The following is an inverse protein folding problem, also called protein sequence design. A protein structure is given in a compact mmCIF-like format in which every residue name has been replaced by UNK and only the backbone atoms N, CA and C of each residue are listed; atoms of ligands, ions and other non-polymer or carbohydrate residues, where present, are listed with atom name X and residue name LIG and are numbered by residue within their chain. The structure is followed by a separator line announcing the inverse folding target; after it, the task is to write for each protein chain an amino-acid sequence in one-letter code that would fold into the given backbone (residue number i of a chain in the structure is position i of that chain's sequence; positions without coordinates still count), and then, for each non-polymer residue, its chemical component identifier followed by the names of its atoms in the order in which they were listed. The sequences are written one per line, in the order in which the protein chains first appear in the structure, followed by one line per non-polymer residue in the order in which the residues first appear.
data_IF_248701681073
#
_entry.id   IF_248701681073
#
_cell.length_a   1.000
_cell.length_b   1.000
_cell.length_c   1.000
_cell.angle_alpha   90.00
_cell.angle_beta   90.00
_cell.angle_gamma   90.00
#
_symmetry.space_group_name_H-M   'P 1'
#
loop_
_entity.id
_entity.type
_entity.pdbx_description
1 polymer ?
#
# COMPACT_ATOMS: atom_id res chain seq x y z
N UNK A 1 16.70 24.07 -5.80
CA UNK A 1 16.09 23.30 -6.38
C UNK A 1 15.29 22.79 -5.83
N UNK A 2 14.36 21.76 -5.69
CA UNK A 2 12.93 21.30 -4.80
C UNK A 2 13.66 20.11 -4.22
N UNK A 3 13.13 19.63 -3.41
CA UNK A 3 13.28 18.20 -2.83
C UNK A 3 11.78 17.60 -2.24
N UNK A 4 11.58 16.83 -3.01
CA UNK A 4 10.37 15.68 -2.57
C UNK A 4 10.94 14.40 -2.06
N UNK A 5 9.52 14.37 -1.01
CA UNK A 5 9.00 13.60 0.25
C UNK A 5 8.64 12.91 -0.03
N UNK A 6 9.16 11.61 -0.64
CA UNK A 6 8.35 10.59 -1.52
C UNK A 6 8.45 9.20 -0.46
N UNK A 7 7.07 8.72 -0.38
CA UNK A 7 6.65 7.34 0.41
C UNK A 7 6.99 6.08 -0.12
N UNK A 8 8.23 5.68 -0.40
CA UNK A 8 8.63 4.24 -0.76
C UNK A 8 10.00 4.85 -1.12
N UNK A 9 10.87 3.18 -0.71
CA UNK A 9 11.89 3.21 -1.20
C UNK A 9 12.58 3.39 -2.86
N UNK A 10 12.85 4.42 -3.25
CA UNK A 10 13.19 4.91 -4.54
C UNK A 10 14.18 4.03 -5.20
N UNK A 11 14.04 3.53 -6.17
CA UNK A 11 13.21 3.37 -7.24
C UNK A 11 12.04 2.95 -7.52
N UNK A 12 12.26 1.95 -6.29
CA UNK A 12 10.33 1.49 -6.76
C UNK A 12 9.39 2.47 -6.13
N UNK A 13 8.38 2.07 -6.81
CA UNK A 13 6.90 2.83 -6.33
C UNK A 13 7.12 4.10 -6.87
N UNK A 14 7.89 4.50 -8.01
CA UNK A 14 7.43 6.29 -8.83
C UNK A 14 5.76 6.37 -8.74
N UNK A 15 5.59 7.24 -8.61
CA UNK A 15 4.28 8.04 -8.23
C UNK A 15 3.05 8.32 -7.31
N UNK A 16 1.93 7.99 -7.79
CA UNK A 16 0.96 8.89 -7.12
C UNK A 16 0.58 7.90 -5.40
N UNK A 17 0.76 6.67 -5.46
CA UNK A 17 0.14 5.88 -4.22
C UNK A 17 1.16 4.83 -3.78
N UNK A 18 2.31 5.05 -3.17
CA UNK A 18 3.35 4.52 -3.01
C UNK A 18 3.14 3.33 -1.70
N UNK A 19 2.75 3.87 -1.08
CA UNK A 19 2.15 2.89 0.09
C UNK A 19 0.89 2.48 0.19
N UNK A 20 -0.12 2.57 -0.65
CA UNK A 20 -1.27 1.32 -1.06
C UNK A 20 -0.41 0.34 -2.07
N UNK A 21 0.07 0.94 -3.29
CA UNK A 21 0.80 -0.14 -3.84
C UNK A 21 1.55 -1.38 -3.15
N UNK A 22 2.40 -0.68 -2.18
CA UNK A 22 3.26 -1.47 -1.15
C UNK A 22 2.49 -2.31 -0.45
N UNK A 23 1.83 -2.26 -0.15
CA UNK A 23 0.73 -3.11 0.78
C UNK A 23 0.35 -4.44 0.26
N UNK A 24 -0.77 -4.06 -0.99
CA UNK A 24 -1.07 -4.49 -2.21
C UNK A 24 -0.02 -5.56 -2.69
N UNK A 25 0.87 -5.10 -3.17
CA UNK A 25 1.98 -6.02 -3.32
C UNK A 25 2.49 -6.95 -2.28
N UNK A 26 2.22 -6.98 -1.10
CA UNK A 26 3.21 -7.66 0.03
C UNK A 26 4.21 -7.06 0.44
N UNK A 27 4.99 -6.39 -0.03
CA UNK A 27 5.80 -5.71 0.54
C UNK A 27 6.15 -5.81 1.70
N UNK A 28 7.39 -6.40 2.85
CA UNK A 28 7.78 -6.44 4.15
C UNK A 28 8.18 -5.29 4.16
N UNK A 29 8.94 -4.39 3.51
CA UNK A 29 9.64 -3.49 3.79
C UNK A 29 9.31 -1.85 2.96
N UNK A 30 9.22 -1.05 3.24
CA UNK A 30 8.97 0.52 2.60
C UNK A 30 9.64 1.59 3.47
N UNK A 31 9.55 2.84 2.70
CA UNK A 31 9.96 3.90 3.38
C UNK A 31 9.96 5.03 2.91
N UNK A 32 10.65 6.02 3.40
CA UNK A 32 11.04 7.66 2.89
C UNK A 32 11.78 7.78 2.04
N UNK A 33 12.19 8.15 1.18
CA UNK A 33 13.27 8.49 0.26
C UNK A 33 13.06 10.26 -0.02
N UNK A 34 14.05 11.12 0.46
CA UNK A 34 14.10 12.27 0.23
C UNK A 34 15.08 12.58 -1.38
N UNK A 35 14.24 13.05 -2.47
CA UNK A 35 15.11 13.16 -3.32
C UNK A 35 14.92 14.54 -3.95
N UNK A 36 15.98 14.87 -4.92
CA UNK A 36 16.10 16.13 -6.05
C UNK A 36 14.59 15.98 -6.73
N UNK A 37 14.19 17.04 -6.89
CA UNK A 37 12.83 17.02 -8.33
C UNK A 37 13.40 17.11 -9.68
N UNK A 38 13.19 16.48 -10.44
CA UNK A 38 13.50 16.38 -11.81
C UNK A 38 12.37 16.68 -12.89
N UNK A 39 12.82 16.67 -14.48
CA UNK A 39 11.82 16.39 -15.01
C UNK A 39 10.53 14.99 -14.85
N UNK A 40 11.60 14.13 -14.73
CA UNK A 40 10.47 12.41 -14.82
C UNK A 40 9.94 12.72 -13.16
N UNK A 41 9.12 11.86 -13.74
CA UNK A 41 8.27 11.20 -12.51
C UNK A 41 8.84 10.40 -11.44
N UNK A 42 9.42 10.95 -10.74
CA UNK A 42 10.23 10.87 -8.99
C UNK A 42 11.60 9.77 -9.67
N UNK A 43 12.09 10.81 -10.90
CA UNK A 43 13.22 9.85 -11.02
C UNK A 43 14.63 10.65 -10.87
N UNK A 44 14.76 11.63 -10.36
CA UNK A 44 15.79 12.68 -9.66
C UNK A 44 16.41 12.27 -8.71
N UNK A 45 17.19 12.29 -8.67
CA UNK A 45 18.78 11.57 -7.41
C UNK A 45 18.27 11.49 -6.07
N UNK A 46 18.52 10.44 -5.34
CA UNK A 46 18.48 10.29 -4.50
C UNK A 46 19.17 11.01 -3.22
N UNK A 47 18.62 11.93 -2.34
CA UNK A 47 19.51 12.22 -1.21
C UNK A 47 19.78 11.38 0.64
N UNK A 48 18.68 11.46 0.46
CA UNK A 48 18.96 10.03 2.08
C UNK A 48 17.39 9.39 1.88
N UNK A 49 17.35 8.36 2.81
CA UNK A 49 16.50 7.36 3.03
C UNK A 49 16.35 6.78 4.17
N UNK A 50 14.88 6.73 4.24
CA UNK A 50 14.72 5.76 5.75
C UNK A 50 13.88 4.72 5.39
N UNK A 51 14.27 3.50 6.02
CA UNK A 51 13.48 2.25 5.78
C UNK A 51 12.07 2.07 6.97
N UNK A 52 10.98 1.96 6.53
CA UNK A 52 10.04 1.46 7.62
C UNK A 52 9.56 -0.23 7.51
N UNK A 53 9.27 -1.02 8.08
CA UNK A 53 8.78 -2.68 8.31
C UNK A 53 6.80 -2.10 7.97
N UNK A 54 6.27 -3.36 7.05
CA UNK A 54 5.38 -2.96 6.89
C UNK A 54 4.63 -4.60 8.10
N UNK A 55 3.90 -4.49 8.76
CA UNK A 55 3.28 -5.60 9.37
C UNK A 55 2.36 -5.93 8.75
N UNK A 56 2.35 -7.46 9.33
CA UNK A 56 0.79 -8.34 8.00
C UNK A 56 -0.27 -7.84 8.65
N UNK A 57 -0.48 -6.78 9.28
CA UNK A 57 -1.74 -6.47 9.58
C UNK A 57 -1.95 -4.67 9.00
N UNK A 58 -0.80 -4.48 8.39
CA UNK A 58 -0.80 -3.13 8.06
C UNK A 58 -1.58 -2.61 7.35
N UNK A 59 -2.39 -1.35 7.95
CA UNK A 59 -3.32 -0.58 7.04
C UNK A 59 -2.34 0.52 6.05
N UNK A 60 -3.07 0.88 5.11
CA UNK A 60 -3.04 2.27 4.32
C UNK A 60 -2.77 3.19 5.26
N UNK A 61 -3.24 3.89 6.02
CA UNK A 61 -3.86 4.40 7.28
C UNK A 61 -2.64 4.21 8.11
N UNK A 62 -2.47 3.32 8.59
CA UNK A 62 -1.77 3.07 9.87
C UNK A 62 -0.57 3.28 9.62
N UNK A 63 0.10 2.75 7.77
CA UNK A 63 1.64 3.22 7.72
C UNK A 63 1.97 4.61 7.29
N UNK A 64 0.78 5.03 6.56
CA UNK A 64 0.99 6.31 6.75
C UNK A 64 1.22 7.41 8.00
N UNK A 65 0.55 6.94 8.47
CA UNK A 65 0.99 7.31 10.30
C UNK A 65 2.28 7.20 10.36
N UNK A 66 2.54 5.66 10.50
CA UNK A 66 4.04 5.33 10.80
C UNK A 66 5.25 6.50 10.04
N UNK A 67 4.93 6.31 8.96
CA UNK A 67 6.18 7.36 7.80
C UNK A 67 5.30 8.66 8.25
N UNK A 68 4.72 9.01 8.63
CA UNK A 68 4.57 10.57 8.81
C UNK A 68 5.06 10.50 10.31
N UNK A 69 5.18 9.93 11.33
CA UNK A 69 6.16 10.44 12.29
C UNK A 69 7.59 10.36 12.03
N UNK A 70 8.19 9.39 11.06
CA UNK A 70 10.04 8.96 10.83
C UNK A 70 10.25 10.27 9.66
N UNK A 71 9.48 10.77 8.66
CA UNK A 71 9.83 11.18 7.86
C UNK A 71 9.63 13.12 8.08
N UNK A 72 9.82 13.83 9.57
CA UNK A 72 10.12 15.09 9.54
C UNK A 72 11.27 14.98 9.71
N UNK A 73 11.93 13.94 10.47
CA UNK A 73 13.45 14.30 11.40
C UNK A 73 14.50 14.22 10.46
N UNK A 74 13.94 12.97 9.39
CA UNK A 74 14.68 12.99 8.42
C UNK A 74 14.91 13.96 7.42
N UNK A 75 13.98 14.47 7.23
CA UNK A 75 14.03 15.59 6.15
C UNK A 75 14.79 16.85 6.91
N UNK A 76 14.30 17.66 7.81
CA UNK A 76 15.25 18.22 8.75
C UNK A 76 16.69 17.74 8.64
N UNK A 77 17.23 16.79 9.11
CA UNK A 77 18.86 15.84 8.55
C UNK A 77 19.31 16.02 7.41
N UNK A 78 18.30 16.04 6.41
CA UNK A 78 19.10 16.20 5.07
C UNK A 78 18.97 17.42 4.22
N UNK A 79 18.37 18.05 4.75
CA UNK A 79 18.17 19.89 4.75
C UNK A 79 19.31 20.10 5.34
N UNK A 80 19.87 20.02 6.62
CA UNK A 80 21.24 20.51 7.54
C UNK A 80 22.35 20.24 6.28
N UNK A 81 22.29 19.06 6.02
CA UNK A 81 23.36 18.25 5.13
C UNK A 81 23.74 19.02 3.53
N UNK A 82 22.57 19.62 3.36
CA UNK A 82 22.05 20.21 2.18
C UNK A 82 23.25 21.77 2.19
N UNK A 83 22.58 22.32 3.13
CA UNK A 83 23.09 23.59 3.76
C UNK A 83 24.48 23.21 4.38
N UNK A 84 25.16 22.71 4.55
CA UNK A 84 26.58 22.21 4.77
C UNK A 84 27.22 22.00 3.81
N UNK A 85 26.32 21.83 2.56
CA UNK A 85 27.57 21.14 1.10
C UNK A 85 28.08 19.96 1.61
N UNK A 86 27.81 18.73 2.39
CA UNK A 86 27.78 17.53 3.02
C UNK A 86 27.09 16.31 2.44
N UNK A 87 26.09 16.72 1.62
CA UNK A 87 25.05 15.77 1.03
C UNK A 87 25.68 14.89 -0.26
N UNK A 88 25.57 13.85 -0.10
CA UNK A 88 25.95 12.77 -1.88
C UNK A 88 24.71 12.67 -2.00
N UNK A 89 24.80 12.58 -3.77
CA UNK A 89 23.43 12.22 -4.11
C UNK A 89 23.74 11.11 -4.79
N UNK A 90 22.95 10.05 -4.77
CA UNK A 90 22.52 8.82 -5.66
C UNK A 90 22.07 8.71 -6.73
N UNK A 91 22.39 8.28 -7.45
CA UNK A 91 21.38 8.08 -9.05
C UNK A 91 20.70 6.77 -8.56
N UNK A 92 19.76 7.19 -9.32
CA UNK A 92 18.49 6.32 -9.08
C UNK A 92 19.25 4.85 -9.77
N UNK A 93 18.98 3.65 -9.91
CA UNK A 93 19.03 2.38 -11.04
C UNK A 93 17.47 2.48 -11.41
N UNK A 94 17.68 2.82 -12.37
CA UNK A 94 16.48 3.04 -13.84
C UNK A 94 15.56 1.74 -14.12
N UNK A 95 16.48 0.70 -13.53
CA UNK A 95 16.41 -0.95 -14.54
C UNK A 95 15.44 -1.28 -13.52
N UNK A 96 15.52 -1.06 -12.10
CA UNK A 96 14.81 -1.33 -11.04
C UNK A 96 13.53 -0.93 -10.31
N UNK A 97 12.98 0.15 -11.57
CA UNK A 97 12.28 0.95 -11.32
C UNK A 97 10.67 0.23 -11.34
N UNK A 98 9.47 0.38 -10.74
CA UNK A 98 8.39 0.24 -10.53
C UNK A 98 6.98 1.44 -9.80
N UNK A 99 6.24 1.70 -10.67
CA UNK A 99 5.21 2.47 -10.68
C UNK A 99 3.66 2.06 -10.19
N UNK A 100 3.79 3.51 -8.64
CA UNK A 100 2.42 3.39 -8.20
C UNK A 100 1.49 4.26 -8.57
N UNK A 101 0.98 3.51 -9.87
CA UNK A 101 -0.46 4.33 -10.48
C UNK A 101 -1.20 4.96 -9.45
N UNK A 102 -1.78 5.92 -9.46
CA UNK A 102 -2.64 6.71 -8.85
C UNK A 102 -4.51 5.26 -9.19
N UNK A 103 -4.91 5.42 -8.00
CA UNK A 103 -5.77 4.71 -7.83
C UNK A 103 -6.89 5.04 -8.12
N UNK A 104 -7.95 4.32 -8.43
CA UNK A 104 -9.39 4.68 -9.14
C UNK A 104 -10.24 3.93 -8.34
N UNK A 105 -11.39 4.58 -8.48
CA UNK A 105 -12.58 4.43 -7.56
C UNK A 105 -13.33 2.59 -8.09
N UNK A 106 -13.18 2.36 -9.64
CA UNK A 106 -13.09 0.98 -10.18
C UNK A 106 -12.67 -0.30 -9.12
N UNK A 107 -10.67 0.13 -9.14
CA UNK A 107 -10.53 -0.78 -8.37
C UNK A 107 -10.50 -1.27 -6.97
N UNK A 108 -11.64 -0.59 -6.38
CA UNK A 108 -11.68 -0.69 -4.92
C UNK A 108 -13.43 -1.92 -4.94
N UNK A 109 -14.00 -2.09 -6.27
CA UNK A 109 -14.61 -3.18 -6.46
C UNK A 109 -13.33 -4.78 -6.20
N UNK A 110 -14.68 -5.90 -5.11
CA UNK A 110 -13.80 -7.02 -4.89
C UNK A 110 -14.35 -7.86 -5.93
N UNK A 111 -13.47 -8.16 -6.46
CA UNK A 111 -12.86 -9.37 -7.72
C UNK A 111 -12.71 -10.66 -6.75
N UNK A 112 -14.16 -11.38 -6.50
CA UNK A 112 -14.23 -12.56 -5.79
C UNK A 112 -13.09 -14.07 -6.06
N UNK A 113 -12.78 -13.99 -7.85
CA UNK A 113 -12.61 -14.57 -8.80
C UNK A 113 -10.87 -14.60 -7.88
N UNK A 114 -10.26 -13.35 -7.44
CA UNK A 114 -8.64 -13.76 -6.97
C UNK A 114 -8.69 -14.44 -5.48
N UNK A 115 -7.18 -14.71 -5.38
CA UNK A 115 -6.91 -15.42 -3.86
C UNK A 115 -7.33 -14.48 -2.70
N UNK A 116 -7.81 -14.75 -1.69
CA UNK A 116 -8.03 -14.73 -0.48
C UNK A 116 -7.13 -13.98 0.09
N UNK A 117 -5.85 -14.17 -0.28
CA UNK A 117 -4.39 -13.54 0.81
C UNK A 117 -4.31 -11.80 0.01
N UNK A 118 -4.72 -11.88 -1.79
CA UNK A 118 -4.61 -10.58 -2.61
C UNK A 118 -5.28 -9.88 -2.02
N UNK A 119 -7.19 -10.39 -1.89
CA UNK A 119 -8.14 -9.54 -1.80
C UNK A 119 -7.59 -9.29 0.01
N UNK A 120 -7.05 -9.71 0.81
CA UNK A 120 -6.91 -9.04 2.12
C UNK A 120 -6.11 -8.00 2.02
N UNK A 121 -4.53 -8.00 1.13
CA UNK A 121 -3.75 -7.36 1.37
C UNK A 121 -4.79 -5.83 0.63
N UNK A 122 -5.30 -6.31 -0.70
CA UNK A 122 -5.96 -5.01 -1.13
C UNK A 122 -7.01 -4.33 0.18
N UNK A 123 -7.64 -5.06 0.64
CA UNK A 123 -8.51 -4.74 2.19
C UNK A 123 -7.57 -3.71 3.08
N UNK A 124 -6.62 -3.82 2.97
CA UNK A 124 -6.03 -3.72 4.05
C UNK A 124 -4.69 -2.26 3.58
N UNK A 125 -4.49 -2.48 1.91
CA UNK A 125 -3.73 -1.37 1.53
C UNK A 125 -4.43 -0.15 1.30
N UNK A 126 -6.13 0.10 1.21
CA UNK A 126 -7.16 1.06 0.70
C UNK A 126 -7.82 1.58 2.09
N UNK A 127 -7.74 0.52 3.07
CA UNK A 127 -8.49 1.15 4.48
C UNK A 127 -7.12 2.50 5.29
N UNK A 128 -8.13 3.73 5.17
CA UNK A 128 -9.34 4.09 5.27
C UNK A 128 -9.35 4.89 4.57
N UNK A 129 -8.73 5.03 3.55
CA UNK A 129 -9.47 6.17 2.36
C UNK A 129 -10.30 5.70 1.32
N UNK A 130 -9.68 4.66 0.77
CA UNK A 130 -10.95 4.37 -0.61
C UNK A 130 -11.16 3.19 -0.10
N UNK A 131 -11.98 2.88 0.56
CA UNK A 131 -12.65 1.33 1.44
C UNK A 131 -12.86 0.72 0.03
N UNK A 132 -13.06 -0.79 0.21
CA UNK A 132 -13.10 -1.40 -1.19
C UNK A 132 -14.50 -1.72 -0.52
N UNK A 133 -15.04 -2.79 -1.75
CA UNK A 133 -16.89 -2.81 -1.49
C UNK A 133 -17.34 -3.78 -2.96
N UNK A 134 -18.15 -4.25 -2.19
CA UNK A 134 -18.39 -5.51 -2.83
C UNK A 134 -20.48 -5.06 -3.77
N UNK A 135 -21.21 -6.11 -4.21
CA UNK A 135 -22.78 -6.04 -3.85
C UNK A 135 -23.00 -7.02 -3.64
N UNK A 136 -24.50 -7.09 -2.96
CA UNK A 136 -25.26 -8.12 -2.58
C UNK A 136 -26.33 -7.52 -2.47
N UNK A 137 -27.15 -8.33 -3.93
CA UNK A 137 -28.80 -7.96 -3.87
C UNK A 137 -28.79 -6.65 -4.95
N UNK A 138 -27.40 -5.76 -5.52
CA UNK A 138 -27.74 -4.77 -5.74
C UNK A 138 -27.11 -3.75 -4.56
N UNK A 139 -27.55 -3.92 -3.93
CA UNK A 139 -26.95 -2.83 -2.51
C UNK A 139 -25.44 -3.08 -2.21
N UNK A 140 -24.80 -1.73 -2.30
CA UNK A 140 -23.51 -1.68 -2.46
C UNK A 140 -22.56 -1.86 -0.89
N UNK A 141 -21.70 -3.03 -0.62
CA UNK A 141 -21.53 -3.22 1.05
C UNK A 141 -19.85 -2.54 0.67
N UNK A 142 -19.44 -2.10 2.04
CA UNK A 142 -18.18 -1.45 1.92
C UNK A 142 -17.64 -2.80 2.48
N UNK A 143 -16.45 -2.76 2.67
CA UNK A 143 -15.55 -3.74 3.35
C UNK A 143 -14.40 -3.26 4.33
N UNK A 144 -14.39 -3.03 5.44
CA UNK A 144 -13.69 -2.31 6.05
C UNK A 144 -12.51 -3.08 6.76
N UNK A 145 -12.74 -4.29 6.70
CA UNK A 145 -11.64 -5.12 7.74
C UNK A 145 -12.07 -6.78 7.06
N UNK A 146 -11.42 -7.33 7.08
CA UNK A 146 -10.60 -9.06 7.09
C UNK A 146 -9.80 -9.50 7.75
N UNK A 147 -10.49 -10.93 7.42
CA UNK A 147 -9.48 -11.98 8.27
C UNK A 147 -9.14 -13.19 7.27
N UNK A 148 -8.27 -13.21 7.01
CA UNK A 148 -7.79 -15.00 6.66
C UNK A 148 -8.10 -16.10 7.20
N UNK A 149 -9.51 -17.25 6.53
CA UNK A 149 -9.39 -17.73 7.14
C UNK A 149 -8.30 -19.36 7.18
N UNK A 150 -8.61 -20.23 7.77
CA UNK A 150 -7.91 -21.22 8.00
C UNK A 150 -8.51 -22.22 7.28
N UNK A 151 -9.65 -22.57 7.09
CA UNK A 151 -10.64 -23.33 6.19
C UNK A 151 -10.62 -23.88 5.13
N UNK A 152 -10.20 -24.90 4.35
CA UNK A 152 -9.76 -24.90 2.88
C UNK A 152 -11.20 -25.24 1.98
N UNK A 153 -12.22 -25.36 2.35
CA UNK A 153 -13.36 -26.21 2.26
C UNK A 153 -13.73 -25.15 0.55
N UNK A 154 -14.17 -25.40 -0.46
CA UNK A 154 -14.15 -25.46 -2.43
C UNK A 154 -15.30 -24.74 -2.01
N UNK A 155 -15.87 -23.60 -2.38
CA UNK A 155 -16.82 -23.39 -2.97
C UNK A 155 -17.02 -22.66 -3.99
N UNK A 156 -17.89 -22.16 -4.83
CA UNK A 156 -18.32 -21.16 -6.12
C UNK A 156 -17.86 -19.89 -5.20
N UNK A 157 -16.55 -19.14 -6.30
CA UNK A 157 -16.28 -17.43 -5.42
C UNK A 157 -17.39 -16.67 -5.58
N UNK A 158 -17.77 -15.79 -4.13
CA UNK A 158 -18.23 -14.58 -4.10
C UNK A 158 -19.51 -15.27 -3.29
N UNK A 159 -19.62 -17.14 -2.73
CA UNK A 159 -20.66 -17.61 -1.96
C UNK A 159 -20.36 -16.84 -0.49
N UNK A 160 -21.91 -16.43 -0.17
CA UNK A 160 -21.81 -16.50 1.62
C UNK A 160 -21.55 -17.98 1.89
N UNK A 161 -20.83 -18.35 3.00
CA UNK A 161 -20.19 -19.43 3.29
C UNK A 161 -21.62 -19.70 4.78
N UNK A 162 -20.81 -18.30 5.63
CA UNK A 162 -21.52 -18.24 7.28
C UNK A 162 -22.13 -16.96 6.92
N UNK A 163 -22.53 -15.99 7.96
CA UNK A 163 -23.22 -14.93 8.28
C UNK A 163 -23.14 -15.10 10.57
N UNK A 164 -21.77 -14.87 10.30
CA UNK A 164 -21.41 -14.77 12.00
C UNK A 164 -21.69 -13.29 12.70
N UNK A 165 -21.84 -13.28 14.02
CA UNK A 165 -22.18 -12.07 14.53
C UNK A 165 -20.89 -11.39 14.29
N UNK A 166 -19.63 -11.70 13.92
CA UNK A 166 -18.03 -11.09 13.49
C UNK A 166 -18.34 -10.97 12.20
N UNK A 167 -19.10 -11.08 11.74
CA UNK A 167 -19.03 -10.77 9.86
C UNK A 167 -19.28 -11.98 8.80
N UNK A 168 -19.01 -11.37 7.27
CA UNK A 168 -19.20 -12.17 6.79
C UNK A 168 -18.18 -13.22 6.58
N UNK A 169 -18.60 -14.64 6.50
CA UNK A 169 -17.39 -15.78 5.77
C UNK A 169 -17.69 -16.01 3.90
N UNK A 170 -16.57 -15.25 3.08
CA UNK A 170 -17.10 -15.92 2.11
C UNK A 170 -16.35 -16.36 1.50
N UNK A 171 -16.56 -17.71 0.40
CA UNK A 171 -15.63 -17.75 -0.80
C UNK A 171 -14.58 -17.04 -1.76
N UNK A 172 -13.26 -17.22 -1.97
CA UNK A 172 -12.66 -16.56 -2.85
C UNK A 172 -12.45 -18.12 -4.19
N UNK A 173 -11.57 -17.07 -4.59
CA UNK A 173 -10.38 -18.32 -6.66
C UNK A 173 -9.69 -19.00 -5.51
N UNK A 174 -8.98 -18.74 -4.38
CA UNK A 174 -8.75 -19.60 -3.97
C UNK A 174 -8.61 -19.06 -2.06
N UNK A 175 -9.37 -20.22 -1.19
CA UNK A 175 -9.26 -19.63 -0.10
C UNK A 175 -10.81 -18.89 0.41
N UNK A 176 -10.79 -18.73 1.69
CA UNK A 176 -12.18 -18.32 2.03
C UNK A 176 -11.76 -16.89 2.86
N UNK A 177 -12.23 -15.48 2.92
CA UNK A 177 -12.34 -14.76 3.63
C UNK A 177 -13.20 -14.13 4.87
N UNK A 178 -13.23 -13.80 5.97
CA UNK A 178 -13.86 -13.07 6.75
C UNK A 178 -14.06 -11.60 6.60
N UNK A 179 -15.02 -11.11 6.12
CA UNK A 179 -15.16 -9.95 6.47
C UNK A 179 -15.69 -9.14 7.45
N UNK A 180 -15.13 -8.20 8.24
CA UNK A 180 -16.07 -7.28 9.24
C UNK A 180 -15.87 -5.69 9.61
#
# INVERSE_FOLDING_TARGET
GCINVHASLLPRWRGAAPIQRAIEAGDDVTGITMMQMDVGLDTGDILSTIKCNIESNETGGSLEAKLSKIGPAKLIHTLKKVKQRTLTQTKQNHDQCTYAKKINKEEMLIDWLRPADLLFKKILAFNPYQVTYTYLDGIRIKIWSAKLSSDKKKFTPGTIIDAKKEGLLVSTGLGIILYT
#
